data_IF_283678978602
#
_entry.id   IF_283678978602
#
_cell.length_a   1.000
_cell.length_b   1.000
_cell.length_c   1.000
_cell.angle_alpha   90.00
_cell.angle_beta   90.00
_cell.angle_gamma   90.00
#
_symmetry.space_group_name_H-M   'P 1'
#
loop_
_entity.id
_entity.type
_entity.pdbx_description
1 polymer ?
#
# COMPACT_ATOMS: atom_id res chain seq x y z
N UNK A 1 29.64 -33.98 31.33
CA UNK A 1 29.33 -32.63 32.13
C UNK A 1 28.26 -31.89 31.15
N UNK A 2 26.90 -31.44 31.76
CA UNK A 2 26.28 -32.59 32.75
C UNK A 2 24.89 -32.70 32.43
N UNK A 3 24.22 -33.76 33.13
CA UNK A 3 23.15 -34.49 33.21
C UNK A 3 21.92 -34.15 33.81
N UNK A 4 20.97 -33.97 33.06
CA UNK A 4 19.34 -33.85 33.45
C UNK A 4 19.27 -34.29 35.14
N UNK A 5 18.52 -33.79 36.32
CA UNK A 5 18.04 -34.78 37.09
C UNK A 5 16.98 -33.76 38.07
N UNK A 6 15.69 -33.83 37.44
CA UNK A 6 14.36 -33.45 38.33
C UNK A 6 14.85 -34.08 39.53
N UNK A 7 14.91 -33.53 40.87
CA UNK A 7 15.02 -33.93 42.30
C UNK A 7 13.24 -33.43 42.44
N UNK A 8 12.83 -34.12 42.46
CA UNK A 8 11.10 -34.45 43.15
C UNK A 8 11.15 -34.91 44.49
N UNK A 9 12.21 -33.91 45.39
CA UNK A 9 12.13 -34.49 47.18
C UNK A 9 12.51 -33.31 47.94
N UNK A 10 11.62 -32.08 48.05
CA UNK A 10 11.43 -31.29 49.21
C UNK A 10 10.11 -30.91 49.08
N UNK A 11 9.25 -32.21 49.70
CA UNK A 11 8.06 -31.55 50.18
C UNK A 11 8.27 -32.20 51.67
N UNK A 12 7.73 -31.49 52.22
CA UNK A 12 7.64 -31.49 53.99
C UNK A 12 8.78 -30.80 54.58
N UNK A 13 8.50 -29.37 54.90
CA UNK A 13 8.19 -28.97 56.64
C UNK A 13 8.43 -27.61 56.29
N UNK A 14 7.05 -27.53 57.09
CA UNK A 14 6.44 -25.49 57.43
C UNK A 14 5.96 -26.06 59.31
N UNK A 15 6.45 -25.27 59.52
CA UNK A 15 6.10 -25.92 61.07
C UNK A 15 5.09 -24.64 61.47
N UNK A 16 4.19 -25.71 62.22
CA UNK A 16 2.69 -25.50 62.49
C UNK A 16 3.00 -24.52 63.54
N UNK A 17 2.71 -23.12 63.66
CA UNK A 17 2.32 -22.79 64.87
C UNK A 17 0.79 -22.00 64.70
N UNK A 18 -0.16 -22.93 65.49
CA UNK A 18 -1.24 -22.74 65.92
C UNK A 18 -1.92 -23.70 67.25
N UNK A 19 -1.73 -23.36 67.87
CA UNK A 19 -2.17 -24.05 69.56
C UNK A 19 -3.45 -23.34 69.73
N UNK A 20 -4.42 -24.29 69.70
CA UNK A 20 -5.86 -23.96 70.27
C UNK A 20 -6.13 -25.01 71.16
N UNK A 21 -6.55 -24.93 72.33
CA UNK A 21 -7.01 -25.95 73.50
C UNK A 21 -8.44 -26.21 73.44
N UNK A 22 -8.70 -27.21 73.36
CA UNK A 22 -10.15 -27.66 73.85
C UNK A 22 -11.21 -28.42 73.21
N UNK A 23 -11.76 -29.51 73.68
CA UNK A 23 -13.30 -30.04 73.73
C UNK A 23 -14.34 -29.81 73.17
N UNK A 24 -15.23 -30.34 72.24
CA UNK A 24 -16.23 -31.34 72.56
C UNK A 24 -16.51 -31.87 71.33
N UNK A 25 -17.44 -33.47 71.94
CA UNK A 25 -17.29 -34.39 70.60
C UNK A 25 -18.50 -34.14 69.95
N UNK A 26 -18.30 -34.08 67.77
CA UNK A 26 -19.41 -34.78 67.30
C UNK A 26 -18.76 -35.18 66.04
N UNK A 27 -18.75 -36.53 66.31
CA UNK A 27 -18.17 -37.15 64.53
C UNK A 27 -18.70 -36.71 63.80
N UNK A 28 -18.78 -35.74 62.80
CA UNK A 28 -18.72 -35.82 61.61
C UNK A 28 -17.46 -36.37 60.84
N UNK A 29 -17.65 -37.52 60.03
CA UNK A 29 -16.76 -37.62 59.27
C UNK A 29 -16.22 -36.67 58.71
N UNK A 30 -15.13 -35.56 58.73
CA UNK A 30 -14.33 -34.91 57.13
C UNK A 30 -14.16 -35.40 56.27
N UNK A 31 -14.81 -36.17 55.75
CA UNK A 31 -13.88 -36.64 53.81
C UNK A 31 -14.28 -35.80 53.19
N UNK A 32 -13.89 -34.87 53.41
CA UNK A 32 -12.69 -33.57 52.20
C UNK A 32 -12.24 -33.04 52.33
N UNK A 33 -11.00 -32.59 53.55
CA UNK A 33 -10.44 -31.71 53.72
C UNK A 33 -9.80 -30.99 52.32
N UNK A 34 -9.56 -31.49 51.07
CA UNK A 34 -9.75 -31.11 50.16
C UNK A 34 -10.50 -29.67 49.16
N UNK A 35 -10.03 -28.61 48.88
CA UNK A 35 -11.20 -27.25 48.12
C UNK A 35 -11.94 -26.69 49.70
N UNK A 36 -11.41 -26.23 50.67
CA UNK A 36 -12.28 -25.03 51.57
C UNK A 36 -11.86 -23.87 51.06
N UNK A 37 -10.99 -23.39 50.27
CA UNK A 37 -10.58 -22.23 49.36
C UNK A 37 -11.27 -21.93 47.96
N UNK A 38 -12.16 -22.95 48.12
CA UNK A 38 -12.93 -22.98 46.48
C UNK A 38 -13.80 -22.13 46.67
N UNK A 39 -14.40 -21.56 47.54
CA UNK A 39 -15.54 -20.80 47.72
C UNK A 39 -14.75 -19.18 46.96
N UNK A 40 -13.89 -18.43 46.53
CA UNK A 40 -13.33 -17.54 46.22
C UNK A 40 -13.55 -17.76 44.73
N UNK A 41 -13.47 -19.20 44.33
CA UNK A 41 -13.00 -19.46 42.71
C UNK A 41 -14.46 -19.60 42.11
N UNK A 42 -15.44 -19.54 42.28
CA UNK A 42 -16.80 -19.61 42.38
C UNK A 42 -17.26 -17.99 42.28
N UNK A 43 -16.65 -16.86 42.29
CA UNK A 43 -17.13 -15.74 42.11
C UNK A 43 -17.49 -15.48 40.32
N UNK A 44 -18.56 -14.83 40.00
CA UNK A 44 -18.94 -14.56 38.82
C UNK A 44 -17.83 -13.82 37.67
N UNK A 45 -16.73 -12.91 38.37
CA UNK A 45 -15.87 -12.15 37.38
C UNK A 45 -14.66 -13.32 37.19
N UNK A 46 -14.80 -14.29 37.90
CA UNK A 46 -13.80 -15.23 37.55
C UNK A 46 -14.40 -15.97 36.23
N UNK A 47 -15.36 -16.42 36.51
CA UNK A 47 -16.05 -17.63 35.53
C UNK A 47 -16.49 -16.59 34.49
N UNK A 48 -16.81 -15.22 34.64
CA UNK A 48 -16.65 -14.41 32.90
C UNK A 48 -15.93 -14.21 32.42
N UNK A 49 -14.40 -13.84 33.24
CA UNK A 49 -13.30 -13.51 32.65
C UNK A 49 -12.95 -14.91 31.85
N UNK A 50 -12.91 -16.45 32.12
CA UNK A 50 -13.03 -17.67 31.95
C UNK A 50 -13.73 -17.43 29.73
N UNK A 51 -15.14 -17.23 30.78
CA UNK A 51 -15.79 -17.31 29.28
C UNK A 51 -15.40 -16.10 27.99
N UNK A 52 -14.82 -15.01 28.72
CA UNK A 52 -14.21 -14.10 27.68
C UNK A 52 -13.06 -14.79 26.85
N UNK A 53 -12.32 -15.36 27.58
CA UNK A 53 -11.30 -16.56 26.94
C UNK A 53 -11.69 -17.66 26.19
N UNK A 54 -12.37 -18.32 26.00
CA UNK A 54 -13.14 -19.35 25.34
C UNK A 54 -13.34 -18.50 23.97
N UNK A 55 -14.44 -17.78 24.65
CA UNK A 55 -14.77 -16.75 23.19
C UNK A 55 -13.63 -15.98 22.43
N UNK A 56 -12.87 -15.50 22.67
CA UNK A 56 -11.18 -15.31 22.23
C UNK A 56 -10.65 -16.45 21.57
N UNK A 57 -10.41 -17.36 22.25
CA UNK A 57 -9.91 -18.37 21.14
C UNK A 57 -10.75 -19.03 20.30
N UNK A 58 -12.05 -19.00 20.03
CA UNK A 58 -13.16 -18.95 19.10
C UNK A 58 -12.77 -18.36 18.09
N UNK A 59 -12.18 -17.65 17.81
CA UNK A 59 -12.51 -16.49 16.43
C UNK A 59 -11.49 -17.01 15.42
N UNK A 60 -12.08 -16.87 14.39
CA UNK A 60 -11.29 -17.18 12.96
C UNK A 60 -10.30 -15.92 12.80
N UNK A 61 -9.14 -16.77 12.18
CA UNK A 61 -7.75 -16.09 11.88
C UNK A 61 -7.97 -14.40 11.01
N UNK A 62 -9.14 -14.00 10.62
CA UNK A 62 -9.20 -12.73 10.09
C UNK A 62 -8.65 -11.22 10.81
N UNK A 63 -7.97 -10.89 9.77
CA UNK A 63 -8.05 -9.17 10.69
C UNK A 63 -8.52 -8.95 11.89
N UNK A 64 -10.05 -8.95 11.36
CA UNK A 64 -11.21 -8.36 12.62
C UNK A 64 -11.20 -8.91 13.82
N UNK A 65 -11.27 -10.44 13.22
CA UNK A 65 -10.97 -11.25 14.27
C UNK A 65 -10.09 -11.56 15.29
N UNK A 66 -8.49 -11.64 14.55
CA UNK A 66 -6.92 -11.27 15.54
C UNK A 66 -7.40 -9.96 16.44
N UNK A 67 -8.17 -8.66 15.73
CA UNK A 67 -8.66 -7.96 16.76
C UNK A 67 -9.25 -7.78 17.64
N UNK A 68 -11.25 -8.76 17.30
CA UNK A 68 -11.77 -8.72 18.75
C UNK A 68 -11.10 -10.02 19.27
N UNK A 69 -9.97 -11.04 19.03
CA UNK A 69 -9.14 -11.34 19.97
C UNK A 69 -8.74 -11.25 20.85
N UNK A 70 -7.62 -9.84 20.40
CA UNK A 70 -6.59 -9.77 21.88
C UNK A 70 -7.88 -8.36 22.68
N UNK A 71 -8.66 -7.77 21.84
CA UNK A 71 -9.69 -7.13 22.83
C UNK A 71 -10.86 -8.07 24.29
N UNK A 72 -10.72 -8.89 23.61
CA UNK A 72 -11.57 -9.88 24.31
C UNK A 72 -10.12 -10.69 25.48
N UNK A 73 -9.27 -10.43 25.29
CA UNK A 73 -8.29 -11.00 25.74
C UNK A 73 -8.14 -10.14 26.98
N UNK A 74 -7.94 -9.15 26.54
CA UNK A 74 -7.78 -7.44 27.38
C UNK A 74 -9.20 -7.53 28.56
N UNK A 75 -10.04 -7.49 28.30
CA UNK A 75 -11.41 -7.42 28.81
C UNK A 75 -11.42 -8.56 29.90
N UNK A 76 -10.88 -10.04 29.52
CA UNK A 76 -11.01 -11.00 30.37
C UNK A 76 -9.81 -11.01 31.13
N UNK A 77 -8.42 -10.20 31.22
CA UNK A 77 -7.39 -10.41 32.27
C UNK A 77 -7.84 -9.16 33.44
N UNK A 78 -8.46 -7.96 32.55
CA UNK A 78 -8.66 -6.93 33.43
C UNK A 78 -9.99 -7.37 34.60
N UNK A 79 -10.42 -8.54 34.09
CA UNK A 79 -11.61 -9.36 35.35
C UNK A 79 -10.88 -10.02 36.04
N UNK A 80 -10.02 -10.70 35.69
CA UNK A 80 -9.38 -11.87 36.37
C UNK A 80 -8.16 -11.03 37.65
N UNK A 81 -7.63 -9.75 36.68
CA UNK A 81 -6.88 -8.87 37.73
C UNK A 81 -7.51 -8.01 38.79
N UNK A 82 -9.06 -8.04 38.76
CA UNK A 82 -10.17 -7.15 39.44
C UNK A 82 -10.29 -8.05 40.82
N UNK A 83 -10.25 -9.97 40.01
CA UNK A 83 -10.72 -10.78 40.99
C UNK A 83 -9.64 -11.39 42.14
N UNK A 84 -8.55 -11.12 41.07
CA UNK A 84 -7.20 -11.50 41.93
C UNK A 84 -6.92 -10.51 43.02
N UNK A 85 -6.87 -8.90 43.36
CA UNK A 85 -6.94 -7.84 43.25
C UNK A 85 -7.45 -7.71 45.04
N UNK A 86 -9.20 -7.83 44.97
CA UNK A 86 -9.93 -7.65 45.52
C UNK A 86 -10.71 -8.66 46.20
N UNK A 87 -10.57 -9.65 45.96
CA UNK A 87 -11.45 -10.99 46.68
C UNK A 87 -10.36 -12.67 46.93
N UNK A 88 -9.18 -12.48 46.39
CA UNK A 88 -8.41 -13.39 46.73
C UNK A 88 -7.30 -12.89 47.49
N UNK A 89 -6.75 -11.44 46.98
CA UNK A 89 -5.95 -10.99 47.82
C UNK A 89 -4.27 -11.92 47.14
N UNK A 90 -4.17 -12.50 46.13
CA UNK A 90 -2.87 -13.14 45.26
C UNK A 90 -2.21 -12.41 44.63
N UNK A 91 -0.90 -11.70 45.32
CA UNK A 91 -0.10 -10.60 44.50
C UNK A 91 0.28 -11.43 43.32
N UNK A 92 0.84 -12.96 43.23
CA UNK A 92 1.60 -13.76 41.94
C UNK A 92 0.50 -14.12 40.81
N UNK A 93 -0.78 -14.14 41.15
CA UNK A 93 -2.00 -14.35 39.91
C UNK A 93 -2.13 -12.81 39.20
N UNK A 94 -1.79 -11.40 40.64
CA UNK A 94 -2.22 -10.59 40.09
C UNK A 94 -1.51 -9.82 38.93
N UNK A 95 0.24 -10.54 39.60
CA UNK A 95 1.49 -10.27 38.56
C UNK A 95 1.32 -10.81 37.43
N UNK A 96 1.04 -11.91 37.29
CA UNK A 96 1.11 -12.47 36.11
C UNK A 96 0.12 -12.12 35.12
N UNK A 97 -0.88 -12.06 34.96
CA UNK A 97 -2.23 -11.66 34.68
C UNK A 97 -2.28 -10.14 34.45
N UNK A 98 -1.76 -9.16 35.06
CA UNK A 98 -0.77 -7.58 34.62
C UNK A 98 0.16 -7.97 33.29
N UNK A 99 1.26 -8.70 33.22
CA UNK A 99 2.05 -8.80 32.61
C UNK A 99 1.17 -9.39 31.11
N UNK A 100 0.22 -10.55 30.97
CA UNK A 100 -0.57 -10.87 30.00
C UNK A 100 -1.33 -9.60 29.60
N UNK A 101 -2.03 -8.96 29.97
CA UNK A 101 -3.01 -8.18 29.44
C UNK A 101 -2.32 -6.80 28.63
N UNK A 102 -0.88 -6.41 29.51
CA UNK A 102 0.15 -5.68 28.68
C UNK A 102 0.48 -5.99 27.53
N UNK A 103 1.32 -7.05 27.38
CA UNK A 103 1.48 -8.21 26.38
C UNK A 103 0.15 -8.13 25.20
N UNK A 104 -1.31 -8.26 25.48
CA UNK A 104 -2.41 -8.35 24.69
C UNK A 104 -2.57 -6.58 24.38
N UNK A 105 -2.63 -5.85 24.85
CA UNK A 105 -2.16 -4.12 25.00
C UNK A 105 -1.66 -4.10 23.79
N UNK A 106 0.05 -4.71 23.49
CA UNK A 106 1.16 -3.92 23.15
C UNK A 106 0.75 -4.87 21.21
N UNK A 107 0.25 -6.35 21.02
CA UNK A 107 -0.28 -6.43 20.12
C UNK A 107 -1.57 -5.82 19.67
N UNK A 108 -2.65 -5.40 20.30
CA UNK A 108 -3.98 -4.92 20.04
C UNK A 108 -2.93 -3.38 19.38
N UNK A 109 -2.35 -3.27 20.06
CA UNK A 109 -1.29 -0.96 18.92
C UNK A 109 -0.94 -1.47 18.42
N UNK A 110 -0.14 -2.75 17.61
CA UNK A 110 0.77 -3.20 16.76
C UNK A 110 -0.31 -3.65 15.21
N UNK A 111 -1.43 -3.66 15.88
CA UNK A 111 -2.03 -4.58 14.42
C UNK A 111 -2.76 -3.64 14.33
N UNK A 112 -3.37 -2.44 15.30
CA UNK A 112 -4.06 -0.83 14.59
C UNK A 112 -2.97 -0.24 14.24
N UNK A 113 -1.65 -0.45 14.42
CA UNK A 113 -0.41 0.70 13.63
C UNK A 113 -0.15 0.24 12.59
N UNK A 114 -0.33 -1.32 11.85
CA UNK A 114 -0.51 -1.97 10.93
C UNK A 114 -1.53 -1.68 9.75
N UNK A 115 -2.62 -1.05 10.09
CA UNK A 115 -3.87 -0.93 9.35
C UNK A 115 -4.12 0.50 9.42
N UNK A 116 -3.44 1.72 10.10
CA UNK A 116 -3.13 2.95 10.04
C UNK A 116 -3.93 3.51 8.65
N UNK A 117 -5.06 3.72 8.02
CA UNK A 117 -5.16 4.44 6.72
C UNK A 117 -3.90 5.19 6.64
N UNK A 118 -3.37 5.59 5.19
CA UNK A 118 -2.66 6.57 4.69
C UNK A 118 -3.55 7.18 4.47
N UNK A 119 -3.54 8.07 4.96
CA UNK A 119 -4.40 9.84 4.55
C UNK A 119 -3.08 10.59 4.18
N UNK A 120 -3.53 10.62 2.79
CA UNK A 120 -3.33 11.58 2.20
C UNK A 120 -3.56 13.14 2.27
N UNK A 121 -2.66 14.22 2.01
CA UNK A 121 -3.02 15.63 2.17
C UNK A 121 -4.20 15.97 0.88
N UNK A 122 -5.30 17.04 1.22
CA UNK A 122 -6.05 16.73 0.35
C UNK A 122 -5.95 17.43 -0.83
N UNK A 123 -4.79 17.19 -1.66
CA UNK A 123 -4.15 17.64 -2.92
C UNK A 123 -2.99 16.42 -3.17
N UNK A 124 -2.87 15.72 -2.70
CA UNK A 124 -2.32 14.16 -2.94
C UNK A 124 -3.62 13.39 -3.28
N UNK A 125 -4.61 13.46 -2.29
CA UNK A 125 -5.63 12.35 -2.40
C UNK A 125 -6.44 12.79 -3.59
N UNK A 126 -6.62 14.35 -4.42
CA UNK A 126 -7.10 14.83 -5.46
C UNK A 126 -6.44 14.17 -6.95
N UNK A 127 -5.04 13.91 -6.64
CA UNK A 127 -4.24 13.36 -7.92
C UNK A 127 -4.40 12.12 -7.66
N UNK A 128 -4.07 11.30 -6.46
CA UNK A 128 -4.30 9.60 -6.41
C UNK A 128 -6.00 9.39 -7.32
N UNK A 129 -6.89 10.39 -6.58
CA UNK A 129 -8.34 9.87 -7.05
C UNK A 129 -8.33 10.06 -8.89
N UNK A 130 -8.05 11.29 -9.52
CA UNK A 130 -8.07 11.65 -10.54
C UNK A 130 -7.11 11.06 -11.71
N UNK A 131 -5.91 10.55 -10.96
CA UNK A 131 -4.85 10.49 -12.22
C UNK A 131 -4.48 8.70 -12.11
N UNK A 132 -4.48 8.17 -10.22
CA UNK A 132 -4.06 6.92 -10.53
C UNK A 132 -4.74 5.80 -10.14
N UNK A 133 -5.64 6.12 -9.79
CA UNK A 133 -6.97 5.56 -9.24
C UNK A 133 -8.04 4.20 -10.59
N UNK A 134 -8.04 5.81 -11.43
CA UNK A 134 -8.49 4.33 -13.46
C UNK A 134 -7.78 3.71 -13.43
N UNK A 135 -5.83 3.70 -12.78
CA UNK A 135 -5.35 2.75 -13.43
C UNK A 135 -4.79 1.70 -12.24
N UNK A 136 -6.15 1.35 -11.50
CA UNK A 136 -5.70 0.83 -10.32
C UNK A 136 -4.97 1.16 -9.24
N UNK A 137 -4.07 1.49 -9.28
CA UNK A 137 -2.80 1.99 -8.36
C UNK A 137 -3.27 1.58 -6.95
N UNK A 138 -2.32 0.84 -6.08
CA UNK A 138 -3.34 0.85 -4.84
C UNK A 138 -2.55 1.72 -3.79
N UNK A 139 -3.18 2.26 -2.88
CA UNK A 139 -2.88 3.24 -2.20
C UNK A 139 -1.31 3.24 -1.65
N UNK A 140 -0.82 2.11 -1.46
CA UNK A 140 0.22 1.78 -0.87
C UNK A 140 1.25 2.08 -2.12
N UNK A 141 1.44 1.24 -3.04
CA UNK A 141 2.08 2.08 -4.63
C UNK A 141 2.17 3.12 -4.63
N UNK A 142 1.19 4.39 -4.56
CA UNK A 142 0.77 5.58 -4.44
C UNK A 142 1.84 6.43 -3.57
N UNK A 143 1.96 5.73 -2.18
CA UNK A 143 2.45 5.89 -0.83
C UNK A 143 3.80 5.90 -1.17
N UNK A 144 4.37 5.06 -1.75
CA UNK A 144 5.63 4.84 -2.25
C UNK A 144 6.13 6.44 -3.34
N UNK A 145 5.57 6.02 -4.52
CA UNK A 145 5.53 7.21 -4.82
C UNK A 145 5.46 8.44 -4.48
N UNK A 146 4.96 9.15 -3.66
CA UNK A 146 4.90 10.63 -3.12
C UNK A 146 5.53 10.43 -1.63
N UNK A 147 6.54 9.88 -1.69
CA UNK A 147 7.27 9.03 -0.55
C UNK A 147 8.15 10.22 -0.14
N UNK A 148 8.38 10.76 0.57
CA UNK A 148 9.84 11.73 0.75
C UNK A 148 11.50 11.56 0.30
N UNK A 149 11.43 10.30 0.41
CA UNK A 149 12.66 9.96 -0.05
C UNK A 149 12.89 9.78 -1.80
N UNK A 150 11.82 9.47 -2.66
CA UNK A 150 11.73 10.11 -3.87
C UNK A 150 10.56 11.12 -4.34
N UNK A 151 10.26 11.98 -3.86
CA UNK A 151 9.53 13.19 -4.20
C UNK A 151 9.64 13.99 -3.21
N UNK A 152 9.53 15.02 -3.60
CA UNK A 152 9.74 16.77 -2.89
C UNK A 152 8.76 17.64 -3.20
N UNK A 153 7.72 18.02 -2.23
CA UNK A 153 6.72 19.22 -2.05
C UNK A 153 7.37 20.53 -2.05
N UNK A 154 7.21 21.53 -3.61
CA UNK A 154 7.48 22.77 -2.67
C UNK A 154 6.42 23.59 -3.35
N UNK A 155 6.11 24.87 -2.66
CA UNK A 155 5.25 26.04 -2.70
C UNK A 155 5.92 27.23 -3.42
N UNK A 156 5.30 27.37 -4.91
CA UNK A 156 5.88 28.72 -5.61
C UNK A 156 4.63 29.80 -5.76
N UNK A 157 5.38 30.98 -5.00
CA UNK A 157 4.74 32.52 -5.23
C UNK A 157 4.08 32.84 -6.47
N UNK A 158 3.22 33.72 -6.59
CA UNK A 158 2.84 34.34 -7.86
C UNK A 158 4.03 35.04 -8.37
N UNK A 159 4.45 34.73 -9.78
CA UNK A 159 5.52 35.32 -10.17
C UNK A 159 6.83 34.81 -10.50
N UNK A 160 7.08 33.50 -9.21
CA UNK A 160 8.07 32.96 -9.06
C UNK A 160 8.31 31.93 -10.40
N UNK A 161 9.43 31.30 -10.86
CA UNK A 161 9.39 30.36 -12.27
C UNK A 161 9.87 29.07 -11.36
N UNK A 162 9.02 27.89 -11.85
CA UNK A 162 9.28 26.70 -11.65
C UNK A 162 10.68 26.38 -12.59
N UNK A 163 10.55 26.66 -13.72
CA UNK A 163 11.43 26.63 -15.01
C UNK A 163 11.95 28.19 -15.71
N UNK A 164 12.78 28.11 -16.29
CA UNK A 164 14.08 29.39 -16.85
C UNK A 164 13.90 28.69 -18.31
N UNK A 165 13.61 29.39 -18.95
CA UNK A 165 14.35 29.00 -20.56
C UNK A 165 15.71 28.89 -21.13
N UNK A 166 16.22 28.03 -21.29
CA UNK A 166 17.84 27.81 -21.54
C UNK A 166 18.40 27.95 -19.94
N UNK A 167 17.78 28.15 -19.27
CA UNK A 167 18.60 28.15 -17.64
C UNK A 167 18.33 27.08 -17.37
N UNK A 168 17.49 26.59 -16.69
CA UNK A 168 16.92 25.33 -16.03
C UNK A 168 17.26 24.00 -16.80
N UNK A 169 17.96 23.06 -15.63
CA UNK A 169 18.39 22.10 -16.63
C UNK A 169 17.19 20.70 -16.95
N UNK A 170 16.59 19.60 -17.58
CA UNK A 170 15.87 18.71 -17.39
C UNK A 170 15.94 17.60 -16.89
N UNK A 171 16.40 17.75 -15.60
CA UNK A 171 16.31 16.39 -14.58
C UNK A 171 15.01 16.28 -13.72
N UNK A 172 14.28 16.36 -13.59
CA UNK A 172 13.74 16.67 -12.83
C UNK A 172 11.98 16.15 -13.57
N UNK A 173 11.17 15.57 -12.92
CA UNK A 173 9.76 15.58 -13.70
C UNK A 173 8.77 16.07 -12.09
N UNK A 174 7.84 17.07 -12.71
CA UNK A 174 6.78 17.83 -11.62
C UNK A 174 5.53 17.50 -12.18
N UNK A 175 4.63 17.76 -10.92
CA UNK A 175 3.12 17.54 -11.26
C UNK A 175 2.66 19.00 -10.30
N UNK A 176 1.98 19.27 -10.77
CA UNK A 176 1.31 20.55 -10.04
C UNK A 176 0.18 20.06 -9.44
N UNK A 177 0.31 20.33 -7.98
CA UNK A 177 -0.98 20.01 -7.14
C UNK A 177 -2.33 21.05 -6.83
N UNK A 178 -1.78 22.47 -6.75
CA UNK A 178 -2.91 23.55 -6.42
C UNK A 178 -2.05 24.44 -7.60
N UNK A 179 -2.87 25.45 -7.63
CA UNK A 179 -2.69 26.65 -7.82
C UNK A 179 -2.86 26.50 -9.74
N UNK A 180 -2.11 27.68 -10.20
CA UNK A 180 -2.38 27.43 -11.72
C UNK A 180 -0.92 28.07 -12.22
N UNK A 181 -0.03 27.69 -13.26
CA UNK A 181 1.21 27.76 -13.89
C UNK A 181 0.67 27.99 -15.42
N UNK A 182 1.52 29.04 -16.06
CA UNK A 182 1.55 29.76 -17.62
C UNK A 182 2.55 29.22 -17.94
N UNK A 183 2.98 28.58 -18.89
CA UNK A 183 4.46 28.30 -19.80
C UNK A 183 4.24 29.68 -21.00
N UNK A 184 6.01 30.44 -20.86
CA UNK A 184 6.05 31.32 -21.76
C UNK A 184 7.20 31.01 -22.43
N UNK A 185 7.05 31.25 -23.90
CA UNK A 185 8.28 30.58 -24.84
C UNK A 185 8.70 32.57 -25.27
N UNK A 186 9.85 33.08 -25.43
CA UNK A 186 10.41 33.74 -25.54
C UNK A 186 9.45 35.21 -25.31
N UNK A 187 8.55 35.07 -23.92
CA UNK A 187 7.70 35.57 -23.07
C UNK A 187 6.26 35.69 -24.13
N UNK A 188 6.23 35.15 -24.57
CA UNK A 188 4.61 35.06 -25.31
C UNK A 188 4.27 34.27 -24.83
N UNK A 189 2.97 34.06 -24.05
CA UNK A 189 1.98 33.29 -23.65
C UNK A 189 1.62 32.06 -24.61
N UNK A 190 1.91 30.95 -24.19
CA UNK A 190 1.55 29.65 -24.77
C UNK A 190 -0.04 29.24 -24.35
N UNK A 191 0.32 28.10 -22.99
CA UNK A 191 -0.76 27.54 -22.32
C UNK A 191 -0.58 27.70 -21.06
N UNK A 192 -1.78 27.87 -20.01
CA UNK A 192 -1.98 28.00 -18.53
C UNK A 192 -1.69 26.01 -18.61
N UNK A 193 -1.37 25.52 -17.39
CA UNK A 193 -1.07 24.91 -16.64
C UNK A 193 -2.07 24.32 -15.38
N UNK A 194 -2.83 23.28 -15.45
CA UNK A 194 -3.92 23.07 -14.53
C UNK A 194 -3.59 22.18 -13.22
N UNK A 195 -4.36 22.14 -11.90
CA UNK A 195 -4.08 21.18 -11.39
C UNK A 195 -4.02 19.58 -11.93
N UNK A 196 -2.99 18.48 -11.25
CA UNK A 196 -3.12 17.54 -11.81
C UNK A 196 -2.54 16.98 -13.46
N UNK A 197 -1.64 17.90 -13.24
CA UNK A 197 -1.30 18.35 -14.62
C UNK A 197 0.21 18.14 -14.73
N UNK A 198 1.32 17.64 -15.57
CA UNK A 198 2.40 17.88 -15.38
C UNK A 198 3.06 19.36 -15.82
N UNK A 199 4.42 19.55 -14.90
CA UNK A 199 4.81 20.69 -15.65
C UNK A 199 6.02 20.46 -16.62
N UNK A 200 6.48 19.51 -16.85
CA UNK A 200 7.79 18.74 -17.60
C UNK A 200 7.56 17.86 -18.46
N UNK A 201 6.80 16.68 -18.50
CA UNK A 201 6.58 15.78 -19.03
C UNK A 201 7.08 15.85 -20.65
N UNK A 202 7.19 16.77 -21.37
CA UNK A 202 8.02 16.67 -22.58
C UNK A 202 9.45 16.54 -22.14
N UNK A 203 9.86 17.62 -21.86
CA UNK A 203 11.14 17.75 -20.99
C UNK A 203 12.17 15.80 -20.42
N UNK A 204 10.79 15.56 -19.26
CA UNK A 204 10.95 14.17 -19.09
C UNK A 204 11.36 13.13 -19.81
N UNK A 205 10.32 12.97 -21.10
CA UNK A 205 10.64 12.47 -22.01
C UNK A 205 11.43 12.22 -22.71
N UNK A 206 11.43 13.29 -23.46
CA UNK A 206 13.07 13.73 -24.31
C UNK A 206 14.09 13.20 -23.35
N UNK A 207 14.21 12.25 -23.87
CA UNK A 207 15.85 11.10 -23.20
C UNK A 207 17.02 11.87 -23.49
N UNK A 208 16.98 13.45 -23.06
CA UNK A 208 18.06 14.45 -22.68
C UNK A 208 18.95 13.69 -22.23
N UNK A 209 20.13 14.14 -23.03
CA UNK A 209 21.77 14.31 -22.13
C UNK A 209 21.59 14.99 -21.00
N UNK A 210 22.58 14.72 -20.07
CA UNK A 210 22.39 15.68 -18.62
C UNK A 210 22.56 17.58 -18.73
N UNK A 211 22.89 17.76 -20.35
CA UNK A 211 23.02 19.03 -20.47
C UNK A 211 21.62 19.43 -21.06
N UNK A 212 20.55 18.86 -21.45
CA UNK A 212 19.23 19.36 -22.22
C UNK A 212 18.95 20.60 -20.83
N UNK A 213 18.50 21.81 -21.43
CA UNK A 213 17.42 22.85 -20.57
C UNK A 213 16.10 23.08 -20.89
N UNK A 214 15.50 23.62 -20.75
CA UNK A 214 14.05 23.71 -20.84
C UNK A 214 13.86 24.71 -21.96
N UNK A 215 13.37 24.43 -22.44
CA UNK A 215 12.80 25.52 -24.22
C UNK A 215 11.89 26.92 -24.19
N UNK A 216 10.86 26.29 -22.65
CA UNK A 216 10.13 27.64 -22.38
C UNK A 216 10.65 27.70 -20.54
N UNK A 217 9.40 28.75 -20.44
CA UNK A 217 9.59 29.06 -18.82
C UNK A 217 8.14 29.14 -18.63
N UNK A 218 8.01 28.32 -17.19
CA UNK A 218 7.33 27.70 -16.51
C UNK A 218 7.17 28.83 -15.15
N UNK A 219 6.32 29.81 -15.34
CA UNK A 219 5.92 30.83 -14.01
C UNK A 219 4.93 30.40 -13.32
N UNK A 220 4.41 30.41 -12.11
CA UNK A 220 3.05 30.67 -11.19
C UNK A 220 2.32 31.99 -11.99
N UNK A 221 0.89 31.78 -12.09
CA UNK A 221 -0.11 32.65 -12.09
C UNK A 221 -0.72 32.55 -10.89
N UNK A 222 -0.61 32.14 -9.96
CA UNK A 222 -1.24 32.05 -9.14
C UNK A 222 -0.35 31.59 -7.22
N UNK A 223 -0.22 31.54 -6.47
CA UNK A 223 0.48 30.35 -5.54
C UNK A 223 0.30 29.64 -6.03
N UNK A 224 0.75 28.34 -6.19
CA UNK A 224 1.33 27.13 -6.66
C UNK A 224 1.42 26.13 -5.84
N UNK A 225 1.19 24.93 -5.30
CA UNK A 225 1.88 23.59 -5.07
C UNK A 225 2.42 22.73 -5.56
N UNK A 226 3.64 22.03 -6.36
CA UNK A 226 3.87 20.97 -7.00
C UNK A 226 4.62 19.93 -6.06
N UNK A 227 4.56 19.34 -7.03
CA UNK A 227 5.38 17.69 -5.81
C UNK A 227 6.22 17.91 -7.59
N UNK A 228 7.29 17.23 -7.21
CA UNK A 228 8.63 16.79 -8.11
C UNK A 228 9.46 15.15 -7.70
N UNK A 229 10.22 15.13 -8.66
CA UNK A 229 10.75 13.71 -8.34
C UNK A 229 11.71 14.04 -9.32
N UNK A 230 13.57 13.49 -8.74
CA UNK A 230 14.45 13.47 -9.71
C UNK A 230 14.93 12.71 -10.95
N UNK A 231 15.37 12.66 -11.38
CA UNK A 231 14.95 11.14 -12.77
C UNK A 231 15.44 10.56 -12.26
N UNK A 232 17.01 10.17 -11.27
CA UNK A 232 16.99 8.81 -10.92
C UNK A 232 16.38 8.34 -9.57
N UNK A 233 15.60 9.65 -9.00
CA UNK A 233 15.06 8.55 -7.84
C UNK A 233 14.31 7.89 -8.40
N UNK A 234 13.17 8.18 -9.68
CA UNK A 234 12.60 7.42 -10.09
C UNK A 234 12.31 6.53 -10.88
N UNK A 235 13.94 6.39 -11.94
CA UNK A 235 14.44 5.04 -12.39
C UNK A 235 14.56 3.96 -11.28
N UNK A 236 15.26 4.25 -10.33
CA UNK A 236 14.98 3.48 -9.32
C UNK A 236 13.78 3.02 -8.63
N UNK A 237 13.27 3.73 -8.24
CA UNK A 237 11.43 3.57 -8.08
C UNK A 237 10.90 2.37 -9.44
N UNK A 238 10.92 2.40 -10.42
CA UNK A 238 10.91 2.02 -11.58
C UNK A 238 11.42 0.41 -11.82
N UNK A 239 12.29 0.11 -11.31
CA UNK A 239 13.16 -1.22 -11.18
C UNK A 239 12.11 -1.80 -9.86
N UNK A 240 11.94 -1.14 -9.31
CA UNK A 240 11.59 -1.91 -8.05
C UNK A 240 10.28 -2.17 -8.28
N UNK A 241 9.20 -1.03 -8.99
CA UNK A 241 7.87 -1.41 -9.20
C UNK A 241 7.42 -0.96 -10.51
N UNK A 242 7.65 -2.25 -11.59
CA UNK A 242 7.46 -2.32 -12.69
C UNK A 242 6.09 -1.89 -13.43
N UNK A 243 5.22 -2.26 -12.49
CA UNK A 243 3.70 -1.80 -12.33
C UNK A 243 3.63 -0.29 -12.69
N UNK A 244 3.93 0.80 -11.66
CA UNK A 244 4.43 2.07 -11.49
C UNK A 244 4.28 2.75 -12.47
N UNK A 245 5.90 1.83 -13.09
CA UNK A 245 6.54 2.45 -14.28
C UNK A 245 5.97 2.55 -15.40
N UNK A 246 4.78 1.74 -15.72
CA UNK A 246 4.33 1.49 -17.15
C UNK A 246 3.26 2.90 -16.59
N UNK A 247 2.20 2.64 -15.37
CA UNK A 247 1.76 3.99 -15.29
C UNK A 247 1.79 4.72 -15.32
N UNK A 248 3.13 5.50 -14.62
CA UNK A 248 3.63 6.71 -14.85
C UNK A 248 3.84 7.28 -16.51
N UNK A 249 4.80 6.19 -16.82
CA UNK A 249 4.75 6.44 -18.31
C UNK A 249 3.94 6.65 -19.25
N UNK A 250 2.94 5.97 -19.34
CA UNK A 250 1.36 5.90 -19.65
C UNK A 250 0.79 7.36 -19.50
N UNK A 251 0.79 7.97 -18.32
CA UNK A 251 0.28 9.50 -17.87
C UNK A 251 1.24 10.77 -18.44
N UNK A 252 2.41 10.58 -18.19
CA UNK A 252 3.35 11.34 -19.43
C UNK A 252 2.74 11.56 -21.05
N UNK A 253 2.70 9.84 -21.13
CA UNK A 253 2.73 10.05 -22.62
C UNK A 253 0.88 10.71 -23.02
N UNK A 254 0.01 10.54 -22.28
CA UNK A 254 -1.42 11.03 -22.47
C UNK A 254 -1.50 12.67 -21.85
N UNK A 255 -0.37 13.06 -20.72
CA UNK A 255 0.11 14.57 -20.83
C UNK A 255 0.27 15.45 -22.08
N UNK A 256 1.74 14.58 -22.44
CA UNK A 256 2.31 15.04 -23.41
C UNK A 256 1.33 14.95 -24.69
N UNK A 257 0.30 14.30 -24.91
CA UNK A 257 -0.32 14.24 -25.82
C UNK A 257 -1.40 15.23 -25.86
N UNK A 258 -1.86 15.64 -25.05
CA UNK A 258 -3.20 16.71 -24.45
C UNK A 258 -2.31 18.25 -24.83
N UNK A 259 -1.07 18.12 -24.35
CA UNK A 259 -0.47 19.49 -24.38
C UNK A 259 -0.21 19.89 -26.21
N UNK A 260 0.19 19.02 -26.59
CA UNK A 260 0.63 18.87 -28.33
C UNK A 260 -1.38 19.02 -28.86
N UNK A 261 -1.93 18.43 -28.78
CA UNK A 261 -3.51 18.67 -29.21
C UNK A 261 -3.75 20.19 -28.64
N UNK A 262 -3.73 20.53 -27.49
CA UNK A 262 -4.03 22.02 -26.99
C UNK A 262 -3.24 23.28 -27.84
N UNK A 263 -1.65 22.44 -28.48
CA UNK A 263 -0.91 23.60 -28.83
C UNK A 263 -1.46 23.66 -30.27
N UNK A 264 -1.44 22.53 -31.20
CA UNK A 264 -2.51 22.60 -32.22
C UNK A 264 -3.62 23.18 -33.30
N UNK A 265 -4.64 23.13 -31.66
CA UNK A 265 -5.53 23.93 -31.75
C UNK A 265 -5.51 25.36 -31.64
N UNK A 266 -4.62 26.19 -31.64
CA UNK A 266 -4.24 27.56 -31.09
C UNK A 266 -3.68 27.85 -32.56
N UNK A 267 -2.80 27.19 -33.20
CA UNK A 267 -2.04 27.04 -34.65
C UNK A 267 -3.01 27.17 -35.68
N UNK A 268 -4.39 26.53 -35.59
CA UNK A 268 -5.05 26.05 -36.29
C UNK A 268 -6.24 27.62 -36.19
N UNK A 269 -6.40 28.30 -35.04
CA UNK A 269 -7.32 29.34 -35.22
C UNK A 269 -6.50 30.80 -36.21
N UNK A 270 -5.61 31.04 -36.11
CA UNK A 270 -4.44 31.88 -37.37
C UNK A 270 -4.83 31.93 -38.86
N UNK A 271 -4.48 31.16 -39.46
CA UNK A 271 -4.97 30.58 -41.00
C UNK A 271 -6.18 29.68 -41.46
N UNK A 272 -7.31 29.59 -40.66
CA UNK A 272 -8.46 29.52 -40.98
C UNK A 272 -8.30 27.76 -41.79
N UNK A 273 -7.59 27.30 -41.67
CA UNK A 273 -7.44 25.29 -42.24
C UNK A 273 -7.67 24.67 -41.07
N UNK A 274 -8.10 23.77 -40.90
CA UNK A 274 -7.99 22.60 -39.73
C UNK A 274 -7.24 21.10 -40.32
N UNK A 275 -5.93 21.10 -39.86
CA UNK A 275 -5.39 19.50 -39.77
C UNK A 275 -6.25 18.54 -39.15
N UNK A 276 -6.95 17.91 -39.50
CA UNK A 276 -8.18 16.97 -39.22
C UNK A 276 -6.36 15.82 -39.24
N UNK A 277 -5.97 16.16 -37.99
CA UNK A 277 -4.64 15.05 -37.47
C UNK A 277 -5.49 13.28 -36.80
N UNK A 278 -6.94 12.95 -37.26
CA UNK A 278 -7.43 11.39 -37.44
C UNK A 278 -6.47 10.90 -37.85
N UNK A 279 -6.17 10.02 -36.81
CA UNK A 279 -5.75 8.85 -37.54
C UNK A 279 -6.24 7.84 -38.37
N UNK A 280 -5.56 7.36 -40.12
CA UNK A 280 -6.82 6.87 -41.03
C UNK A 280 -7.00 6.11 -39.81
N UNK A 281 -9.04 6.16 -40.22
CA UNK A 281 -9.49 4.93 -39.90
C UNK A 281 -9.32 3.60 -40.71
N UNK A 282 -9.13 2.67 -39.97
CA UNK A 282 -8.72 1.36 -40.74
C UNK A 282 -10.04 0.48 -41.19
N UNK A 283 -10.69 1.50 -42.12
CA UNK A 283 -12.06 1.45 -42.23
C UNK A 283 -12.27 1.66 -43.45
N UNK A 284 -11.91 1.63 -44.52
CA UNK A 284 -11.89 1.96 -45.93
C UNK A 284 -11.26 0.01 -46.61
N UNK A 285 -10.92 -0.83 -46.25
CA UNK A 285 -10.29 -2.31 -46.63
C UNK A 285 -11.53 -3.41 -46.56
N UNK A 286 -13.14 -2.70 -46.30
CA UNK A 286 -13.71 -3.51 -46.41
C UNK A 286 -15.73 -3.44 -46.82
N UNK A 287 -15.03 -1.71 -47.21
CA UNK A 287 -16.65 -1.36 -48.18
C UNK A 287 -16.20 -0.97 -49.85
N UNK A 288 -15.46 -1.88 -50.38
CA UNK A 288 -16.16 -2.15 -51.73
C UNK A 288 -15.95 -3.53 -52.30
N UNK A 289 -17.20 -4.11 -52.94
CA UNK A 289 -17.08 -5.08 -54.07
C UNK A 289 -16.52 -4.45 -55.21
N UNK A 290 -16.07 -5.27 -56.20
CA UNK A 290 -15.78 -5.43 -57.66
C UNK A 290 -15.06 -4.60 -58.49
N UNK A 291 -13.92 -5.28 -58.75
CA UNK A 291 -13.19 -4.97 -59.93
C UNK A 291 -11.99 -5.83 -60.67
N UNK A 292 -12.22 -5.89 -61.82
CA UNK A 292 -11.31 -7.13 -62.25
C UNK A 292 -10.12 -6.83 -62.37
N UNK A 293 -8.95 -8.28 -61.85
CA UNK A 293 -8.07 -8.93 -62.38
C UNK A 293 -7.51 -8.45 -63.89
N UNK A 294 -6.37 -8.30 -64.28
CA UNK A 294 -6.19 -8.48 -65.68
C UNK A 294 -5.03 -9.97 -65.38
N UNK A 295 -5.42 -10.50 -66.47
CA UNK A 295 -4.19 -11.53 -67.00
C UNK A 295 -2.91 -11.33 -67.52
N UNK A 296 -2.13 -11.72 -67.02
CA UNK A 296 -1.29 -12.11 -68.21
C UNK A 296 0.53 -13.55 -66.86
N UNK A 297 -0.06 -14.75 -67.50
CA UNK A 297 0.38 -15.57 -68.12
C UNK A 297 1.79 -16.16 -67.64
N UNK A 298 2.00 -17.25 -66.94
CA UNK A 298 2.30 -18.97 -66.98
C UNK A 298 4.07 -18.47 -67.46
N UNK A 299 4.89 -19.40 -65.95
CA UNK A 299 5.78 -20.26 -66.63
C UNK A 299 6.26 -20.49 -64.90
N UNK A 300 6.26 -21.78 -64.57
CA UNK A 300 6.73 -22.73 -65.14
C UNK A 300 6.24 -24.38 -63.92
N UNK A 301 5.84 -25.35 -63.40
CA UNK A 301 5.49 -26.24 -62.94
C UNK A 301 6.47 -27.11 -62.59
N UNK A 302 6.93 -27.35 -61.63
CA UNK A 302 7.25 -29.34 -61.30
C UNK A 302 8.03 -29.32 -59.80
N UNK A 303 8.49 -30.04 -58.75
CA UNK A 303 7.16 -31.17 -58.49
C UNK A 303 8.25 -31.51 -57.25
N UNK A 304 7.75 -32.06 -56.00
CA UNK A 304 8.11 -33.35 -55.27
C UNK A 304 7.40 -33.28 -53.71
N UNK A 305 6.11 -33.48 -53.23
CA UNK A 305 6.24 -35.09 -52.40
C UNK A 305 7.14 -34.50 -50.98
N UNK A 306 6.89 -35.05 -49.49
CA UNK A 306 5.47 -35.21 -48.90
C UNK A 306 5.44 -35.25 -47.60
N UNK A 307 4.21 -35.14 -47.06
CA UNK A 307 4.34 -35.70 -45.31
C UNK A 307 4.65 -34.51 -44.33
N UNK A 308 3.74 -34.57 -43.12
CA UNK A 308 3.97 -34.38 -41.66
C UNK A 308 3.83 -35.25 -41.00
N UNK A 309 4.71 -34.98 -39.75
CA UNK A 309 3.83 -36.12 -38.90
C UNK A 309 3.74 -34.89 -37.96
N UNK A 310 2.85 -35.16 -36.68
CA UNK A 310 2.75 -34.97 -35.40
C UNK A 310 3.78 -35.14 -34.28
N UNK A 311 4.37 -33.94 -33.38
CA UNK A 311 4.56 -34.14 -31.63
C UNK A 311 5.61 -35.09 -31.07
N UNK A 312 5.88 -35.24 -29.95
CA UNK A 312 5.53 -34.85 -28.75
C UNK A 312 6.53 -33.90 -27.70
N UNK A 313 5.92 -33.95 -26.55
CA UNK A 313 6.43 -32.44 -25.01
C UNK A 313 8.28 -33.36 -24.61
N UNK A 314 8.79 -32.87 -23.85
CA UNK A 314 8.77 -33.22 -22.59
C UNK A 314 8.78 -32.47 -21.74
N UNK A 315 8.41 -32.20 -20.12
CA UNK A 315 7.74 -31.65 -18.90
C UNK A 315 9.13 -30.87 -18.45
N UNK A 316 8.74 -29.76 -17.63
CA UNK A 316 9.63 -29.65 -16.97
C UNK A 316 10.11 -27.68 -16.40
N UNK A 317 9.20 -27.64 -15.49
CA UNK A 317 9.46 -26.85 -14.60
C UNK A 317 7.98 -25.83 -13.77
N UNK A 318 7.70 -26.56 -12.89
CA UNK A 318 6.36 -25.71 -11.83
C UNK A 318 6.88 -25.97 -10.43
N UNK A 319 8.11 -24.75 -9.84
CA UNK A 319 7.24 -25.08 -8.73
C UNK A 319 8.80 -23.60 -8.08
N UNK A 320 7.86 -22.50 -7.92
CA UNK A 320 8.59 -21.61 -7.20
C UNK A 320 7.71 -20.62 -6.71
N UNK A 321 6.93 -20.53 -6.27
CA UNK A 321 6.16 -19.20 -5.18
C UNK A 321 5.78 -19.89 -4.35
N UNK A 322 6.21 -19.33 -3.11
CA UNK A 322 5.92 -19.12 -1.95
C UNK A 322 7.26 -19.04 -1.41
N UNK A 323 7.54 -17.59 -0.52
CA UNK A 323 8.30 -17.29 0.31
C UNK A 323 9.05 -16.10 -0.28
N UNK A 324 8.23 -14.86 0.24
CA UNK A 324 9.12 -13.55 0.94
C UNK A 324 8.14 -12.81 1.21
#
# INVERSE_FOLDING_TARGET
MTSFGFGLSEIINVPSVFNDKNNTNNTFIDHSGWCVDWRSSQHWMFQMANVLFIVSYSVPTSYYGILFMHSTLIAGFLMLITWAWRIVCAPDVFTWNLCFLFINILQLIYLIYQRRPINFNSELEQVYRSMFKPFKVTRIQFKKLVSEQFAQIVTLHVGEAYAMQNITKTDRLGLLLTGKANVLQDHQFLHPISPCEFLDSPEFESRGSSEDKFKVSVIAATTCRYIFWQRSALEYLFVKETYLATVIATLIAKDITIKLYAMNNKIMTEKGSHLDIRLPSITPALASKDCKLPIVKTLKKQTITSHCPKSPIPAGLLLFIFYQ
#
